data_IF_388861293559
#
_entry.id   IF_388861293559
#
_cell.length_a   1.000
_cell.length_b   1.000
_cell.length_c   1.000
_cell.angle_alpha   90.00
_cell.angle_beta   90.00
_cell.angle_gamma   90.00
#
_symmetry.space_group_name_H-M   'P 1'
#
loop_
_entity.id
_entity.type
_entity.pdbx_description
1 polymer ?
#
# COMPACT_ATOMS: atom_id res chain seq x y z
N UNK A 1 -3.17 -0.17 10.94
CA UNK A 1 -2.52 0.51 9.68
C UNK A 1 -1.55 1.56 9.92
N UNK A 2 -1.43 2.33 10.84
CA UNK A 2 0.08 3.33 11.00
C UNK A 2 0.60 2.48 11.73
N UNK A 3 0.19 2.09 12.70
CA UNK A 3 1.09 1.76 13.81
C UNK A 3 1.90 0.35 13.27
N UNK A 4 1.18 -1.01 12.69
CA UNK A 4 1.74 -1.50 11.74
C UNK A 4 2.97 -1.41 10.78
N UNK A 5 2.68 -0.07 9.81
CA UNK A 5 3.38 0.38 9.15
C UNK A 5 5.10 0.52 9.71
N UNK A 6 4.84 1.06 10.42
CA UNK A 6 5.98 1.50 11.85
C UNK A 6 7.10 0.38 12.15
N UNK A 7 6.06 -1.04 12.10
CA UNK A 7 6.87 -1.93 12.14
C UNK A 7 7.12 -2.98 11.05
N UNK A 8 6.28 -2.57 10.15
CA UNK A 8 6.56 -3.88 8.38
C UNK A 8 7.52 -3.15 8.34
N UNK A 9 7.63 -1.77 7.62
CA UNK A 9 8.31 -1.13 6.22
C UNK A 9 9.55 -1.38 7.15
N UNK A 10 10.00 -1.01 8.15
CA UNK A 10 11.60 -1.62 8.12
C UNK A 10 11.99 -3.20 8.39
N UNK A 11 11.56 -3.88 8.69
CA UNK A 11 11.28 -5.43 8.72
C UNK A 11 11.38 -5.58 7.32
N UNK A 12 10.11 -5.35 6.18
CA UNK A 12 10.52 -5.35 4.59
C UNK A 12 11.64 -4.63 3.84
N UNK A 13 12.25 -3.70 4.69
CA UNK A 13 13.42 -3.26 3.84
C UNK A 13 14.20 -3.50 4.00
N UNK A 14 14.69 -4.69 5.22
CA UNK A 14 16.06 -5.27 5.67
C UNK A 14 15.98 -6.84 4.89
N UNK A 15 14.61 -7.24 5.25
CA UNK A 15 14.58 -8.78 5.10
C UNK A 15 14.51 -8.82 3.37
N UNK A 16 14.45 -7.74 2.74
CA UNK A 16 14.38 -8.06 1.18
C UNK A 16 15.29 -6.54 0.96
N UNK A 17 16.63 -6.80 0.37
CA UNK A 17 17.11 -5.53 0.23
C UNK A 17 16.88 -5.32 -1.71
N UNK A 18 16.79 -4.01 -1.92
CA UNK A 18 16.58 -4.21 -2.98
C UNK A 18 14.75 -4.28 -3.84
N UNK A 19 14.09 -4.77 -2.86
CA UNK A 19 12.74 -4.88 -3.27
C UNK A 19 12.31 -3.56 -4.14
N UNK A 20 12.69 -2.58 -4.04
CA UNK A 20 12.18 -1.33 -4.49
C UNK A 20 13.21 -0.84 -6.01
N UNK A 21 14.34 -1.51 -6.19
CA UNK A 21 15.14 -1.24 -6.98
C UNK A 21 14.49 -1.43 -8.41
N UNK A 22 15.18 -0.33 -9.39
CA UNK A 22 14.76 0.08 -10.40
C UNK A 22 13.27 0.48 -10.88
N UNK A 23 12.16 0.55 -9.41
CA UNK A 23 11.24 1.89 -9.55
C UNK A 23 11.49 2.89 -9.15
N UNK A 24 10.84 3.92 -10.01
CA UNK A 24 10.88 5.18 -9.65
C UNK A 24 9.46 5.65 -9.53
N UNK A 25 8.26 4.83 -9.11
CA UNK A 25 7.51 5.38 -8.68
C UNK A 25 6.56 4.16 -8.00
N UNK A 26 6.04 4.81 -7.05
CA UNK A 26 5.07 3.46 -6.12
C UNK A 26 3.80 4.51 -5.17
N UNK A 27 2.68 3.51 -5.68
CA UNK A 27 1.45 3.79 -5.13
C UNK A 27 1.20 3.59 -4.15
N UNK A 28 0.62 3.88 -2.54
CA UNK A 28 0.21 3.12 -1.89
C UNK A 28 -1.19 3.21 -1.51
N UNK A 29 -2.15 1.82 -2.07
CA UNK A 29 -3.20 2.12 -2.17
C UNK A 29 -3.74 1.53 -0.96
N UNK A 30 -5.20 2.64 -0.33
CA UNK A 30 -5.90 3.17 0.58
C UNK A 30 -4.75 3.51 2.00
N UNK A 31 -3.66 3.85 1.24
CA UNK A 31 -2.55 4.38 2.71
C UNK A 31 -3.19 5.33 3.23
N UNK A 32 -4.40 5.44 3.81
CA UNK A 32 -4.92 6.46 4.86
C UNK A 32 -4.13 7.86 4.90
N UNK A 33 -3.43 8.16 6.14
CA UNK A 33 -2.80 9.55 6.16
C UNK A 33 -1.13 9.40 5.36
N UNK A 34 -1.10 8.68 4.96
CA UNK A 34 0.25 8.30 4.52
C UNK A 34 1.38 8.00 4.95
N UNK A 35 1.26 7.03 5.94
CA UNK A 35 2.43 7.06 7.13
C UNK A 35 3.41 5.59 6.68
N UNK A 36 2.57 5.11 5.81
CA UNK A 36 3.54 3.56 5.04
C UNK A 36 4.34 4.46 4.22
N UNK A 37 3.96 5.26 2.93
CA UNK A 37 4.61 5.62 2.00
C UNK A 37 6.07 6.65 2.31
N UNK A 38 4.96 7.45 3.21
CA UNK A 38 5.97 8.18 4.02
C UNK A 38 7.71 7.43 4.81
N UNK A 39 7.17 6.43 5.10
CA UNK A 39 8.61 5.46 5.31
C UNK A 39 9.06 5.00 4.46
N UNK A 40 8.61 4.45 3.60
CA UNK A 40 9.18 3.97 2.40
C UNK A 40 9.93 5.48 1.20
N UNK A 41 9.33 6.17 1.28
CA UNK A 41 10.05 7.23 0.39
C UNK A 41 11.60 7.83 1.15
N UNK A 42 11.21 7.99 2.55
CA UNK A 42 12.53 8.00 3.24
C UNK A 42 13.28 6.86 3.44
N UNK A 43 12.90 5.89 3.32
CA UNK A 43 13.96 4.33 3.30
C UNK A 43 14.92 4.54 1.87
N UNK A 44 13.65 4.66 0.63
CA UNK A 44 14.12 5.14 -0.99
C UNK A 44 14.00 6.28 -1.53
N UNK A 45 14.58 7.09 -1.19
CA UNK A 45 14.39 8.16 -1.79
C UNK A 45 14.42 8.76 -3.05
N UNK A 46 14.96 7.95 -3.88
CA UNK A 46 14.27 7.95 -5.23
C UNK A 46 13.13 8.07 -5.26
N UNK A 47 12.53 7.20 -4.83
CA UNK A 47 10.71 6.89 -5.22
C UNK A 47 9.97 8.08 -5.30
N UNK A 48 9.61 8.26 -6.17
CA UNK A 48 8.02 9.07 -6.07
C UNK A 48 6.96 8.80 -5.62
N UNK A 49 6.61 8.82 -4.21
CA UNK A 49 5.86 8.46 -3.42
C UNK A 49 4.40 9.34 -4.26
N UNK A 50 3.27 7.87 -4.00
CA UNK A 50 1.88 8.47 -4.16
C UNK A 50 1.03 7.75 -3.04
N UNK A 51 0.51 8.60 -2.09
CA UNK A 51 -0.90 8.31 -1.15
C UNK A 51 -1.94 7.96 -1.73
N UNK A 52 -2.59 7.02 -1.97
CA UNK A 52 -4.07 7.06 -2.78
C UNK A 52 -4.82 6.46 -1.61
N UNK A 53 -6.13 7.14 -1.64
CA UNK A 53 -7.21 6.92 -0.82
C UNK A 53 -8.60 7.71 -1.22
N UNK A 54 -9.37 7.44 -0.47
CA UNK A 54 -10.97 7.93 -0.68
C UNK A 54 -10.74 9.60 -0.69
N UNK A 55 -11.34 10.13 -1.36
CA UNK A 55 -11.23 11.85 -1.63
C UNK A 55 -11.41 12.66 -0.09
N UNK A 56 -12.58 11.55 0.60
CA UNK A 56 -12.48 12.52 2.27
C UNK A 56 -11.33 11.94 2.86
N UNK A 57 -10.56 10.62 2.71
CA UNK A 57 -9.52 10.25 3.50
C UNK A 57 -8.28 11.24 3.73
N UNK A 58 -8.30 11.34 2.59
CA UNK A 58 -6.23 12.16 1.72
C UNK A 58 -7.03 13.79 1.68
N UNK A 59 -8.25 14.13 1.99
CA UNK A 59 -8.27 15.45 2.25
C UNK A 59 -8.14 16.26 3.73
N UNK A 60 -8.13 15.28 4.71
CA UNK A 60 -7.30 15.45 6.06
C UNK A 60 -5.72 15.10 6.35
N UNK A 61 -5.32 14.35 5.58
CA UNK A 61 -4.26 13.78 5.70
C UNK A 61 -2.74 14.93 5.71
N UNK A 62 -2.36 15.29 6.09
CA UNK A 62 -0.96 16.31 6.45
C UNK A 62 -0.17 15.88 5.62
N UNK A 63 0.43 16.82 4.60
CA UNK A 63 1.24 17.21 4.12
C UNK A 63 3.03 16.28 4.13
N UNK A 64 3.47 15.34 3.52
CA UNK A 64 4.23 14.82 3.50
C UNK A 64 5.21 15.41 2.45
N UNK A 65 6.81 15.84 2.39
CA UNK A 65 7.70 15.94 1.38
C UNK A 65 7.79 14.44 0.64
N UNK A 66 8.04 14.59 -0.93
CA UNK A 66 7.86 13.52 -1.45
C UNK A 66 7.10 12.69 -2.06
N UNK A 67 6.17 13.10 -1.19
CA UNK A 67 4.77 12.46 -1.01
C UNK A 67 3.48 13.38 -2.17
N UNK A 68 2.99 12.83 -2.96
CA UNK A 68 1.38 13.40 -3.46
C UNK A 68 0.13 12.17 -3.25
N UNK A 69 -0.36 13.31 -2.48
CA UNK A 69 -1.65 12.40 -1.82
C UNK A 69 -2.95 12.73 -3.40
N UNK A 70 -3.06 11.71 -3.57
CA UNK A 70 -4.51 11.38 -4.85
C UNK A 70 -5.75 10.88 -4.17
N UNK A 71 -6.74 11.73 -4.58
CA UNK A 71 -8.18 10.62 -4.13
C UNK A 71 -9.08 10.46 -4.99
N UNK A 72 -9.45 8.97 -4.48
CA UNK A 72 -10.37 8.27 -5.93
C UNK A 72 -10.63 6.96 -5.32
N UNK A 73 -11.77 5.99 -6.03
CA UNK A 73 -11.70 4.89 -5.83
C UNK A 73 -10.84 3.40 -6.57
N UNK A 74 -10.58 2.69 -6.07
CA UNK A 74 -9.24 1.76 -6.18
C UNK A 74 -10.13 0.56 -6.87
N UNK A 75 -11.28 0.68 -6.91
CA UNK A 75 -12.44 -0.39 -7.70
C UNK A 75 -12.84 -0.12 -9.09
N UNK A 76 -12.44 1.24 -9.62
CA UNK A 76 -12.72 2.70 -10.20
C UNK A 76 -11.33 2.42 -11.28
N UNK A 77 -10.23 3.29 -10.53
CA UNK A 77 -8.90 3.44 -11.25
C UNK A 77 -8.19 3.92 -10.02
N UNK A 78 -6.98 3.15 -10.48
CA UNK A 78 -5.69 3.61 -9.87
C UNK A 78 -4.35 4.53 -10.28
N UNK A 79 -3.81 5.28 -9.76
CA UNK A 79 -2.68 6.02 -10.21
C UNK A 79 -1.85 5.57 -10.91
N UNK A 80 -1.32 6.00 -11.92
CA UNK A 80 -0.10 5.24 -12.77
C UNK A 80 0.74 5.00 -12.27
N UNK A 81 1.53 4.13 -11.73
CA UNK A 81 2.67 4.25 -10.87
C UNK A 81 3.60 2.95 -11.31
N UNK A 82 4.89 2.53 -11.44
CA UNK A 82 5.68 1.38 -11.71
C UNK A 82 5.12 0.23 -10.49
N UNK A 83 4.66 0.40 -9.59
CA UNK A 83 4.33 -0.97 -8.52
C UNK A 83 3.40 -0.01 -7.67
N UNK A 84 2.48 -1.10 -7.91
CA UNK A 84 1.06 -0.47 -6.56
C UNK A 84 1.48 -1.54 -4.83
N UNK A 85 1.50 -0.59 -4.03
CA UNK A 85 1.70 -1.30 -2.62
C UNK A 85 0.61 -1.67 -2.36
N UNK A 86 -0.06 -2.30 -1.71
CA UNK A 86 -1.23 -2.46 -0.76
C UNK A 86 -0.94 -3.24 0.58
N UNK A 87 -1.16 -2.68 1.82
CA UNK A 87 -1.04 -2.57 3.26
C UNK A 87 -2.00 -3.39 3.75
N UNK A 88 -3.19 -4.29 4.14
CA UNK A 88 -4.08 -4.41 4.84
C UNK A 88 -4.17 -5.71 5.74
N UNK A 89 -5.02 -5.50 6.62
CA UNK A 89 -5.26 -6.71 7.83
C UNK A 89 -5.92 -7.93 7.03
N UNK A 90 -6.61 -8.81 7.67
CA UNK A 90 -6.72 -9.85 6.92
C UNK A 90 -8.51 -9.85 7.13
N UNK A 91 -9.04 -8.75 8.22
CA UNK A 91 -10.19 -8.48 7.91
C UNK A 91 -10.54 -7.46 6.20
N UNK A 92 -9.54 -6.54 6.61
CA UNK A 92 -9.58 -5.63 5.25
C UNK A 92 -9.37 -6.28 3.90
N UNK A 93 -8.77 -7.21 4.09
CA UNK A 93 -8.80 -8.08 2.54
C UNK A 93 -9.78 -8.66 1.89
N UNK A 94 -10.67 -9.51 3.26
CA UNK A 94 -11.93 -9.99 2.99
C UNK A 94 -12.67 -9.39 2.72
N UNK A 95 -12.73 -8.06 3.14
CA UNK A 95 -13.51 -7.00 2.60
C UNK A 95 -13.43 -6.02 1.08
N UNK A 96 -12.20 -6.09 0.60
CA UNK A 96 -11.83 -5.77 -0.42
C UNK A 96 -11.90 -6.79 -1.69
N UNK A 97 -11.63 -8.07 -1.45
CA UNK A 97 -12.28 -9.25 -1.73
C UNK A 97 -13.77 -9.21 -2.41
N UNK A 98 -14.26 -9.15 -1.67
CA UNK A 98 -15.95 -9.52 -1.59
C UNK A 98 -16.01 -8.18 -2.80
N UNK A 99 -16.04 -6.92 -2.24
CA UNK A 99 -16.04 -6.25 -3.07
C UNK A 99 -15.78 -6.35 -4.30
N UNK A 100 -14.61 -6.62 -4.83
CA UNK A 100 -13.82 -7.27 -5.83
C UNK A 100 -14.82 -8.13 -6.63
N UNK A 101 -16.13 -8.75 -6.18
CA UNK A 101 -17.07 -9.91 -6.88
C UNK A 101 -15.86 -11.35 -6.21
N UNK A 102 -15.06 -11.40 -5.82
CA UNK A 102 -14.32 -12.73 -5.45
C UNK A 102 -15.27 -13.86 -4.20
N UNK A 103 -15.60 -14.79 -4.95
CA UNK A 103 -16.93 -15.31 -3.74
C UNK A 103 -16.16 -16.97 -3.26
N UNK A 104 -14.65 -17.09 -3.60
CA UNK A 104 -13.64 -17.62 -2.83
C UNK A 104 -12.23 -17.04 -2.76
N UNK A 105 -11.47 -17.25 -1.65
CA UNK A 105 -10.24 -16.39 -1.60
C UNK A 105 -9.34 -17.54 -0.19
N UNK A 106 -8.07 -17.54 -0.49
CA UNK A 106 -7.44 -17.82 0.64
C UNK A 106 -6.61 -16.81 0.90
N UNK A 107 -6.03 -15.89 2.26
CA UNK A 107 -5.09 -15.37 2.20
C UNK A 107 -3.99 -16.13 3.42
N UNK A 108 -2.76 -16.38 2.89
CA UNK A 108 -2.06 -17.03 3.52
C UNK A 108 -0.51 -16.17 4.03
N UNK A 109 -0.70 -15.96 5.46
CA UNK A 109 0.47 -15.11 6.03
C UNK A 109 1.65 -15.52 5.64
N UNK A 110 2.72 -14.94 5.52
CA UNK A 110 4.19 -14.86 5.01
C UNK A 110 4.93 -14.40 5.81
N UNK A 111 6.01 -14.99 6.52
CA UNK A 111 7.15 -14.29 7.97
C UNK A 111 7.95 -13.14 7.25
N UNK A 112 7.72 -13.39 6.25
CA UNK A 112 8.46 -11.96 5.33
C UNK A 112 7.77 -10.73 4.35
N UNK A 113 6.32 -11.39 3.99
CA UNK A 113 5.51 -10.13 3.26
C UNK A 113 4.10 -10.51 3.88
N UNK A 114 3.65 -9.37 4.34
CA UNK A 114 2.12 -9.87 4.89
C UNK A 114 1.12 -10.49 4.84
N UNK A 115 1.14 -10.60 3.43
CA UNK A 115 0.24 -12.07 2.67
C UNK A 115 0.78 -12.60 1.35
N UNK A 116 0.25 -13.42 1.20
CA UNK A 116 0.15 -13.74 -0.27
C UNK A 116 -1.36 -14.30 -0.67
N UNK A 117 -2.16 -13.50 -1.97
CA UNK A 117 -3.43 -13.42 -1.95
C UNK A 117 -3.67 -14.33 -3.36
N UNK A 118 -4.47 -15.87 -3.09
CA UNK A 118 -5.11 -16.50 -4.27
C UNK A 118 -6.47 -16.34 -4.14
N UNK A 119 -6.78 -15.55 -5.21
CA UNK A 119 -7.99 -15.79 -5.62
C UNK A 119 -8.64 -16.29 -6.85
N UNK A 120 -9.67 -17.20 -6.93
CA UNK A 120 -10.35 -17.32 -8.11
C UNK A 120 -11.41 -16.94 -8.32
N UNK A 121 -11.75 -16.30 -9.52
CA UNK A 121 -12.74 -16.29 -9.97
C UNK A 121 -14.29 -16.80 -9.99
#
# INVERSE_FOLDING_TARGET
MACDARLVVPAMIQGCPGLFDGLSSLVDVGGGNGTTIKLLVKACPWLQGINFDLPHVVSVAAEISGVKHVGGDMFETVPKADAAFIMRTLKEWGFVLGEAGFSRYTVKPIRALQSVIEACP
#
